data_IF_257613271109
#
_entry.id   IF_257613271109
#
_cell.length_a   1.000
_cell.length_b   1.000
_cell.length_c   1.000
_cell.angle_alpha   90.00
_cell.angle_beta   90.00
_cell.angle_gamma   90.00
#
_symmetry.space_group_name_H-M   'P 1'
#
loop_
_entity.id
_entity.type
_entity.pdbx_description
1 polymer ?
#
# COMPACT_ATOMS: atom_id res chain seq x y z
N UNK A 1 17.92 -24.53 -23.00
CA UNK A 1 18.71 -23.70 -22.10
C UNK A 1 18.34 -24.17 -20.83
N UNK A 2 19.23 -24.67 -19.94
CA UNK A 2 19.25 -24.95 -18.80
C UNK A 2 19.31 -23.21 -17.72
N UNK A 3 18.49 -23.54 -16.51
CA UNK A 3 18.84 -22.14 -16.01
C UNK A 3 19.79 -22.24 -15.51
N UNK A 4 20.78 -21.50 -15.14
CA UNK A 4 21.96 -21.38 -14.04
C UNK A 4 21.57 -21.28 -12.59
N UNK A 5 22.29 -21.35 -11.71
CA UNK A 5 21.82 -21.95 -10.72
C UNK A 5 21.86 -20.65 -9.73
N UNK A 6 22.77 -19.38 -10.41
CA UNK A 6 21.90 -18.10 -10.10
C UNK A 6 22.10 -17.09 -10.80
N UNK A 7 20.62 -16.94 -11.05
CA UNK A 7 20.30 -15.41 -12.04
C UNK A 7 19.60 -14.25 -11.61
N UNK A 8 19.93 -13.54 -11.98
CA UNK A 8 19.26 -11.77 -11.05
C UNK A 8 19.20 -10.81 -12.09
N UNK A 9 18.11 -10.39 -12.22
CA UNK A 9 17.56 -8.86 -12.51
C UNK A 9 17.59 -7.93 -11.81
N UNK A 10 18.10 -6.70 -11.92
CA UNK A 10 17.61 -5.78 -10.89
C UNK A 10 16.49 -4.83 -11.90
N UNK A 11 15.52 -4.41 -11.00
CA UNK A 11 14.28 -3.52 -11.94
C UNK A 11 15.18 -2.56 -12.68
N UNK A 12 14.65 -2.41 -14.24
CA UNK A 12 14.38 -0.91 -14.80
C UNK A 12 13.50 0.15 -14.50
N UNK A 13 12.18 -0.02 -13.80
CA UNK A 13 11.68 0.73 -13.17
C UNK A 13 10.85 0.98 -12.15
N UNK A 14 12.04 2.64 -11.00
CA UNK A 14 11.67 2.53 -10.25
C UNK A 14 11.06 3.90 -9.92
N UNK A 15 9.85 3.55 -9.55
CA UNK A 15 8.85 4.66 -8.73
C UNK A 15 9.55 5.43 -7.22
N UNK A 16 9.23 6.40 -7.28
CA UNK A 16 9.42 6.78 -6.03
C UNK A 16 8.02 6.96 -5.17
N UNK A 17 8.34 7.81 -3.94
CA UNK A 17 7.14 7.61 -3.17
C UNK A 17 5.99 8.96 -3.55
N UNK A 18 4.96 8.29 -3.74
CA UNK A 18 3.62 9.42 -4.47
C UNK A 18 3.14 10.35 -3.65
N UNK A 19 3.36 12.16 -3.53
CA UNK A 19 2.84 12.78 -2.93
C UNK A 19 1.72 13.73 -2.96
N UNK A 20 0.76 13.78 -2.42
CA UNK A 20 -0.70 13.94 -2.43
C UNK A 20 -0.41 15.75 -2.28
N UNK A 21 -0.87 16.82 -2.61
CA UNK A 21 -0.98 18.02 -2.62
C UNK A 21 -2.28 18.77 -2.96
N UNK A 22 -2.77 19.68 -1.94
CA UNK A 22 -3.15 20.74 -2.89
C UNK A 22 -2.82 22.11 -3.19
N UNK A 23 -3.04 22.85 -4.17
CA UNK A 23 -3.19 24.27 -4.02
C UNK A 23 -3.56 25.42 -3.54
N UNK A 24 -2.79 26.43 -2.72
CA UNK A 24 -3.39 27.52 -1.91
C UNK A 24 -3.87 28.57 -2.92
N UNK A 25 -4.47 29.53 -2.79
CA UNK A 25 -4.83 30.03 -3.36
C UNK A 25 -3.99 31.16 -4.22
N UNK A 26 -2.52 31.03 -3.46
CA UNK A 26 -1.55 31.97 -4.33
C UNK A 26 -0.58 30.93 -5.17
N UNK A 27 -0.98 29.65 -4.79
CA UNK A 27 -0.41 28.85 -5.67
C UNK A 27 0.55 27.75 -5.12
N UNK A 28 0.49 28.10 -3.58
CA UNK A 28 1.55 27.19 -2.42
C UNK A 28 1.37 25.71 -2.73
N UNK A 29 2.38 25.04 -2.74
CA UNK A 29 1.79 23.75 -2.61
C UNK A 29 1.91 23.03 -1.02
N UNK A 30 -0.04 22.65 -0.69
CA UNK A 30 0.02 22.24 0.57
C UNK A 30 -0.10 20.71 0.61
N UNK A 31 0.81 19.95 1.80
CA UNK A 31 0.44 18.66 1.61
C UNK A 31 -0.87 18.06 2.26
N UNK A 32 -1.43 17.06 1.40
CA UNK A 32 -2.78 16.30 2.05
C UNK A 32 -2.22 15.97 3.74
N UNK A 33 -2.35 16.24 4.79
CA UNK A 33 -2.49 16.13 6.17
C UNK A 33 -3.48 14.72 6.68
N UNK A 34 -2.86 13.78 7.43
CA UNK A 34 -3.44 12.81 8.11
C UNK A 34 -3.76 13.26 9.45
N UNK A 35 -5.59 13.32 9.33
CA UNK A 35 -6.46 13.31 10.78
C UNK A 35 -6.15 11.99 11.70
N UNK A 36 -6.25 12.20 12.51
CA UNK A 36 -5.75 11.08 14.06
C UNK A 36 -7.15 11.01 15.43
N UNK A 37 -8.33 10.25 14.47
CA UNK A 37 -9.36 10.10 15.58
C UNK A 37 -9.42 9.14 15.84
N UNK A 38 -9.76 9.30 17.51
CA UNK A 38 -10.23 8.30 18.19
C UNK A 38 -11.80 8.31 18.51
N UNK A 39 -12.28 7.27 18.41
CA UNK A 39 -13.91 7.00 18.44
C UNK A 39 -14.39 5.63 19.28
N UNK A 40 -15.49 5.66 19.53
CA UNK A 40 -15.97 4.36 20.66
C UNK A 40 -16.23 3.87 19.41
N UNK A 41 -16.61 2.85 18.41
CA UNK A 41 -17.73 2.06 18.02
C UNK A 41 -18.33 1.38 18.91
N UNK A 42 -19.52 0.91 18.16
CA UNK A 42 -20.24 -0.52 18.96
C UNK A 42 -19.66 -1.60 18.57
N UNK A 43 -19.93 -2.43 19.22
CA UNK A 43 -19.42 -3.96 18.64
C UNK A 43 -20.58 -4.70 17.66
N UNK A 44 -20.01 -4.31 16.93
CA UNK A 44 -20.47 -5.26 15.26
C UNK A 44 -19.69 -6.33 14.49
N UNK A 45 -18.92 -6.87 15.48
CA UNK A 45 -18.70 -8.06 14.66
C UNK A 45 -19.07 -9.69 14.81
N UNK A 46 -19.29 -10.06 13.74
CA UNK A 46 -19.65 -11.76 14.00
C UNK A 46 -19.29 -12.02 15.22
N UNK A 47 -17.87 -12.42 15.54
CA UNK A 47 -17.15 -13.00 16.24
C UNK A 47 -17.51 -12.47 17.73
N UNK A 48 -18.33 -11.63 17.79
CA UNK A 48 -18.76 -11.23 18.86
C UNK A 48 -19.93 -11.60 19.96
N UNK A 49 -20.82 -11.87 19.23
CA UNK A 49 -22.18 -13.05 19.44
C UNK A 49 -21.89 -13.91 18.57
N UNK A 50 -21.59 -14.44 17.82
CA UNK A 50 -21.60 -15.46 16.98
C UNK A 50 -20.21 -16.47 16.98
N UNK A 51 -20.75 -18.04 16.76
CA UNK A 51 -19.56 -18.64 16.06
C UNK A 51 -19.88 -19.76 15.09
N UNK A 52 -18.40 -20.35 14.64
CA UNK A 52 -18.56 -21.16 13.47
C UNK A 52 -19.30 -20.28 12.40
N UNK A 53 -19.50 -21.51 11.19
CA UNK A 53 -20.60 -21.19 9.94
C UNK A 53 -21.61 -21.36 9.88
N UNK A 54 -22.42 -21.19 11.13
CA UNK A 54 -23.86 -21.68 11.00
C UNK A 54 -24.65 -20.52 12.24
N UNK A 55 -23.73 -19.59 12.54
CA UNK A 55 -24.38 -18.36 13.64
C UNK A 55 -24.85 -18.61 14.64
N UNK A 56 -24.45 -19.94 14.97
CA UNK A 56 -24.43 -20.21 16.65
C UNK A 56 -24.35 -19.25 17.35
N UNK A 57 -25.70 -18.89 18.37
CA UNK A 57 -25.11 -17.58 19.41
C UNK A 57 -23.97 -18.19 20.17
N UNK A 58 -23.22 -17.37 21.04
CA UNK A 58 -22.13 -17.40 21.83
C UNK A 58 -23.31 -17.04 23.14
N UNK A 59 -22.52 -17.31 24.08
CA UNK A 59 -23.47 -17.29 25.65
C UNK A 59 -22.88 -15.39 26.25
N UNK A 60 -23.30 -14.84 25.76
CA UNK A 60 -22.81 -13.49 26.17
C UNK A 60 -24.31 -12.53 26.57
N UNK A 61 -23.59 -11.96 27.70
CA UNK A 61 -25.05 -11.34 27.94
C UNK A 61 -25.40 -10.06 27.34
N UNK A 62 -26.27 -9.29 27.13
CA UNK A 62 -26.77 -7.95 26.63
C UNK A 62 -25.90 -6.88 26.91
N UNK A 63 -25.10 -6.79 27.91
CA UNK A 63 -24.67 -5.93 28.62
C UNK A 63 -23.63 -5.53 27.82
N UNK A 64 -22.81 -7.07 28.07
CA UNK A 64 -21.31 -7.45 27.03
C UNK A 64 -20.89 -6.78 25.87
N UNK A 65 -22.05 -6.92 25.00
CA UNK A 65 -22.25 -6.19 23.50
C UNK A 65 -22.52 -4.72 23.93
N UNK A 66 -23.13 -4.19 24.55
CA UNK A 66 -23.30 -2.72 24.84
C UNK A 66 -22.12 -2.58 25.28
N UNK A 67 -21.08 -2.51 25.75
CA UNK A 67 -19.47 -1.64 25.84
C UNK A 67 -19.14 -1.33 24.29
N UNK A 68 -18.74 0.05 24.62
CA UNK A 68 -18.33 0.52 23.49
C UNK A 68 -16.90 -0.56 22.92
N UNK A 69 -16.38 -0.31 21.91
CA UNK A 69 -14.80 -1.06 21.51
C UNK A 69 -14.78 0.57 20.74
N UNK A 70 -13.18 0.91 21.97
CA UNK A 70 -12.06 2.04 21.15
C UNK A 70 -11.54 1.45 20.47
N UNK A 71 -11.48 2.78 19.44
CA UNK A 71 -10.69 2.16 18.01
C UNK A 71 -10.11 3.64 17.88
N UNK A 72 -8.64 3.09 16.97
CA UNK A 72 -8.14 4.71 16.56
C UNK A 72 -7.94 4.36 14.87
N UNK A 73 -8.21 5.55 14.59
CA UNK A 73 -8.11 5.75 12.91
C UNK A 73 -7.41 6.62 12.67
N UNK A 74 -6.85 6.91 11.53
CA UNK A 74 -5.99 7.76 10.65
C UNK A 74 -6.86 7.92 9.35
N UNK A 75 -7.61 9.11 9.24
CA UNK A 75 -7.90 9.62 8.27
C UNK A 75 -7.33 10.95 6.86
N UNK A 76 -7.42 10.91 5.78
CA UNK A 76 -7.52 11.59 5.26
C UNK A 76 -8.28 12.27 3.71
N UNK A 77 -8.93 13.40 4.32
CA UNK A 77 -9.54 14.05 3.56
C UNK A 77 -9.64 15.65 3.16
N UNK A 78 -9.99 16.23 1.89
CA UNK A 78 -9.78 17.34 1.17
C UNK A 78 -10.58 18.36 2.10
N UNK A 79 -9.86 19.48 2.13
CA UNK A 79 -10.46 20.57 3.19
C UNK A 79 -11.28 21.21 2.43
N UNK A 80 -12.34 22.00 3.23
CA UNK A 80 -13.62 22.36 2.28
C UNK A 80 -13.52 23.51 1.69
N UNK A 81 -13.40 24.01 0.50
CA UNK A 81 -13.29 24.91 -0.69
C UNK A 81 -11.94 24.52 -1.25
N UNK A 82 -11.08 23.14 -1.80
CA UNK A 82 -10.42 22.93 -2.36
C UNK A 82 -10.88 21.83 -3.45
N UNK A 83 -11.05 22.20 -4.82
CA UNK A 83 -11.61 21.59 -6.06
C UNK A 83 -10.51 20.33 -6.06
N UNK A 84 -9.36 20.78 -6.47
CA UNK A 84 -7.99 19.66 -6.74
C UNK A 84 -6.83 19.03 -6.00
N UNK A 85 -6.71 17.43 -6.18
CA UNK A 85 -5.42 17.52 -5.78
C UNK A 85 -4.37 16.91 -6.27
N UNK A 86 -3.63 17.04 -6.27
CA UNK A 86 -2.14 16.66 -7.20
C UNK A 86 -1.51 15.81 -6.56
N UNK A 87 -1.14 14.83 -7.42
CA UNK A 87 -0.07 13.88 -6.79
C UNK A 87 1.23 13.75 -8.15
N UNK A 88 2.11 13.96 -7.44
CA UNK A 88 3.55 13.90 -7.71
C UNK A 88 3.98 12.65 -7.27
N UNK A 89 4.90 12.17 -8.11
CA UNK A 89 6.10 11.06 -8.10
C UNK A 89 7.33 11.55 -9.11
N UNK A 90 8.30 10.26 -8.60
CA UNK A 90 9.66 10.46 -9.46
C UNK A 90 9.51 9.14 -10.34
N UNK A 91 9.80 8.61 -11.43
CA UNK A 91 9.80 7.77 -12.02
C UNK A 91 11.73 7.73 -12.82
N UNK A 92 12.30 6.80 -12.73
CA UNK A 92 14.17 6.23 -12.65
C UNK A 92 13.72 5.07 -13.70
N UNK A 93 14.38 5.50 -14.53
CA UNK A 93 14.35 4.58 -15.88
C UNK A 93 15.42 3.93 -16.07
N UNK A 94 16.18 2.97 -16.02
CA UNK A 94 17.27 2.56 -16.15
C UNK A 94 17.60 0.96 -17.50
N UNK A 95 18.19 0.67 -17.86
CA UNK A 95 18.24 -0.56 -19.05
C UNK A 95 19.21 -1.75 -18.63
N UNK A 96 18.60 -1.82 -17.24
CA UNK A 96 18.59 -3.22 -16.18
C UNK A 96 18.29 -4.34 -17.15
N UNK A 97 17.33 -4.35 -17.77
CA UNK A 97 17.00 -5.86 -18.41
C UNK A 97 18.04 -6.17 -19.69
N UNK A 98 18.63 -5.15 -19.90
CA UNK A 98 19.77 -5.25 -20.89
C UNK A 98 20.60 -6.52 -20.75
N UNK A 99 21.07 -6.81 -19.46
CA UNK A 99 22.28 -7.61 -18.46
C UNK A 99 21.91 -8.32 -17.24
N UNK A 100 21.84 -9.61 -16.86
CA UNK A 100 21.47 -9.71 -15.96
C UNK A 100 22.69 -9.11 -14.82
N UNK A 101 22.16 -8.94 -13.74
CA UNK A 101 23.00 -8.51 -12.86
C UNK A 101 23.93 -9.13 -12.14
N UNK A 102 23.60 -10.36 -11.53
CA UNK A 102 24.13 -11.40 -10.71
C UNK A 102 23.54 -12.84 -11.88
N UNK A 103 24.58 -13.41 -12.24
CA UNK A 103 24.64 -14.99 -13.12
C UNK A 103 26.13 -15.75 -13.38
N UNK A 104 25.69 -17.32 -12.68
CA UNK A 104 26.90 -18.03 -12.27
C UNK A 104 27.42 -18.63 -13.82
N UNK A 105 26.75 -18.23 -15.21
CA UNK A 105 27.32 -18.88 -15.98
C UNK A 105 27.20 -17.89 -16.79
N UNK A 106 28.34 -18.01 -17.84
CA UNK A 106 29.01 -16.91 -18.71
C UNK A 106 28.36 -17.19 -20.23
N UNK A 107 28.48 -18.31 -20.22
CA UNK A 107 27.51 -19.29 -21.75
C UNK A 107 25.88 -18.59 -21.79
N UNK A 108 25.49 -18.45 -20.51
CA UNK A 108 24.21 -17.98 -20.33
C UNK A 108 23.71 -16.78 -20.63
N UNK A 109 24.54 -15.74 -20.03
CA UNK A 109 24.64 -14.35 -19.43
C UNK A 109 24.70 -13.89 -20.92
N UNK A 110 26.02 -14.26 -21.86
CA UNK A 110 26.15 -14.37 -23.35
C UNK A 110 25.38 -14.23 -24.31
N UNK A 111 24.11 -15.34 -23.89
CA UNK A 111 23.20 -15.73 -24.59
C UNK A 111 21.95 -14.52 -24.40
N UNK A 112 21.76 -14.31 -23.05
CA UNK A 112 20.52 -13.30 -22.43
C UNK A 112 21.49 -12.03 -23.17
N UNK A 113 22.29 -11.80 -22.79
CA UNK A 113 23.06 -9.94 -23.39
C UNK A 113 22.61 -10.09 -25.08
N UNK A 114 22.68 -11.34 -25.58
CA UNK A 114 22.43 -11.05 -26.89
C UNK A 114 21.41 -10.83 -27.75
N UNK A 115 20.22 -11.24 -26.78
CA UNK A 115 18.67 -11.98 -27.15
C UNK A 115 17.76 -10.30 -26.90
N UNK A 116 18.73 -9.58 -25.89
CA UNK A 116 17.90 -8.04 -25.15
C UNK A 116 18.12 -7.41 -26.23
#
# INVERSE_FOLDING_TARGET
MELCNQLNYVRSLSAGKAYFYHLSNDGEMCPLEIDRTRLRAPKSGYAEAYKGDKFAEKNVAPQDLAYANPQYIEECYVKPGVDDIYCAFSLRIRANSLNPDVCSDDEVRHKLSSLA
#
